data_IF_085312602426
#
_entry.id   IF_085312602426
#
_cell.length_a   1.000
_cell.length_b   1.000
_cell.length_c   1.000
_cell.angle_alpha   90.00
_cell.angle_beta   90.00
_cell.angle_gamma   90.00
#
_symmetry.space_group_name_H-M   'P 1'
#
loop_
_entity.id
_entity.type
_entity.pdbx_description
1 polymer ?
#
# COMPACT_ATOMS: atom_id res chain seq x y z
N UNK A 1 5.56 -19.24 6.64
CA UNK A 1 5.20 -17.88 6.42
C UNK A 1 4.72 -17.96 4.75
N UNK A 2 4.21 -18.34 4.17
CA UNK A 2 3.44 -18.38 2.57
C UNK A 2 2.15 -19.19 3.16
N UNK A 3 1.88 -19.64 3.92
CA UNK A 3 0.53 -20.74 3.74
C UNK A 3 -0.80 -19.68 3.93
N UNK A 4 -1.07 -18.06 3.89
CA UNK A 4 -2.14 -17.44 3.46
C UNK A 4 -1.99 -16.73 1.82
N UNK A 5 -1.07 -17.04 1.41
CA UNK A 5 -1.09 -15.90 0.23
C UNK A 5 -1.45 -16.96 -1.01
N UNK A 6 -2.86 -15.86 -1.44
CA UNK A 6 -3.86 -16.16 -2.57
C UNK A 6 -2.58 -16.77 -3.80
N UNK A 7 -2.75 -18.04 -4.05
CA UNK A 7 -1.89 -18.41 -5.49
C UNK A 7 -2.87 -17.95 -6.85
N UNK A 8 -3.58 -16.97 -6.55
CA UNK A 8 -4.83 -17.32 -7.44
C UNK A 8 -4.48 -15.58 -7.78
N UNK A 9 -4.74 -15.48 -9.28
CA UNK A 9 -4.67 -13.86 -9.99
C UNK A 9 -6.39 -13.22 -10.08
N UNK A 10 -6.84 -11.91 -9.15
CA UNK A 10 -8.32 -11.69 -9.19
C UNK A 10 -8.21 -10.57 -10.38
N UNK A 11 -9.43 -10.80 -11.78
CA UNK A 11 -9.78 -10.08 -12.21
C UNK A 11 -11.25 -9.35 -12.58
N UNK A 12 -11.97 -8.22 -11.90
CA UNK A 12 -13.00 -7.79 -12.13
C UNK A 12 -13.09 -7.38 -12.97
N UNK A 13 -14.74 -7.28 -14.09
CA UNK A 13 -14.47 -6.63 -14.87
C UNK A 13 -15.52 -5.24 -14.37
N UNK A 14 -14.84 -3.93 -15.13
CA UNK A 14 -15.71 -2.80 -14.55
C UNK A 14 -16.96 -2.70 -14.59
N UNK A 15 -17.38 -3.41 -15.40
CA UNK A 15 -18.65 -3.22 -16.03
C UNK A 15 -19.59 -4.21 -14.52
N UNK A 16 -19.10 -4.90 -13.97
CA UNK A 16 -19.75 -5.86 -13.09
C UNK A 16 -19.93 -5.00 -11.48
N UNK A 17 -19.16 -3.68 -11.64
CA UNK A 17 -18.98 -3.17 -10.29
C UNK A 17 -19.56 -1.99 -10.31
N UNK A 18 -20.44 -1.40 -9.08
CA UNK A 18 -21.24 -0.78 -8.95
C UNK A 18 -20.65 0.81 -9.12
N UNK A 19 -21.22 1.82 -9.22
CA UNK A 19 -20.51 3.19 -9.16
C UNK A 19 -19.73 3.79 -7.75
N UNK A 20 -20.25 3.24 -6.85
CA UNK A 20 -19.28 3.52 -5.15
C UNK A 20 -18.34 2.41 -5.78
N UNK A 21 -18.50 1.48 -5.75
CA UNK A 21 -16.89 0.58 -5.79
C UNK A 21 -15.99 1.02 -6.53
N UNK A 22 -16.55 1.82 -7.61
CA UNK A 22 -15.66 2.41 -8.49
C UNK A 22 -15.47 3.78 -8.08
N UNK A 23 -15.75 4.26 -7.19
CA UNK A 23 -15.61 5.65 -6.79
C UNK A 23 -14.08 5.06 -5.62
N UNK A 24 -14.99 3.98 -4.61
CA UNK A 24 -13.50 3.79 -3.63
C UNK A 24 -12.55 3.49 -4.12
N UNK A 25 -12.28 2.39 -5.38
CA UNK A 25 -11.28 2.16 -6.45
C UNK A 25 -10.28 3.99 -6.71
N UNK A 26 -11.19 4.68 -7.22
CA UNK A 26 -10.23 5.88 -7.63
C UNK A 26 -9.28 6.94 -6.35
N UNK A 27 -10.17 6.50 -5.43
CA UNK A 27 -10.13 7.19 -4.15
C UNK A 27 -8.72 6.70 -3.70
N UNK A 28 -8.69 5.23 -3.70
CA UNK A 28 -7.53 4.42 -3.76
C UNK A 28 -6.63 4.51 -4.31
N UNK A 29 -6.48 4.71 -5.79
CA UNK A 29 -5.40 4.66 -6.60
C UNK A 29 -5.45 6.42 -6.44
N UNK A 30 -5.89 7.47 -5.88
CA UNK A 30 -5.57 9.14 -5.66
C UNK A 30 -4.80 8.53 -4.27
N UNK A 31 -4.82 8.36 -3.32
CA UNK A 31 -3.98 8.25 -2.02
C UNK A 31 -3.36 7.31 -2.41
N UNK A 32 -3.11 6.78 -3.17
CA UNK A 32 -1.94 6.04 -3.37
C UNK A 32 -0.45 6.72 -4.01
N UNK A 33 -0.83 7.24 -5.10
CA UNK A 33 -0.53 8.52 -6.27
C UNK A 33 0.19 9.69 -5.32
N UNK A 34 -0.54 9.75 -4.19
CA UNK A 34 -0.28 11.16 -3.01
C UNK A 34 0.92 10.47 -2.26
N UNK A 35 0.64 9.42 -2.03
CA UNK A 35 2.36 8.98 -1.23
C UNK A 35 2.86 8.15 -2.32
N UNK A 36 3.11 8.35 -3.29
CA UNK A 36 3.78 7.24 -4.73
C UNK A 36 5.09 7.18 -3.95
N UNK A 37 5.85 8.29 -3.36
CA UNK A 37 7.18 8.54 -3.29
C UNK A 37 7.27 7.39 -1.42
N UNK A 38 6.97 7.40 -0.96
CA UNK A 38 6.75 6.76 0.55
C UNK A 38 6.62 5.44 0.12
N UNK A 39 5.25 4.93 -0.66
CA UNK A 39 5.53 3.50 -1.72
C UNK A 39 6.42 3.26 -2.11
N UNK A 40 7.31 4.12 -2.94
CA UNK A 40 8.60 3.72 -3.88
C UNK A 40 9.83 3.40 -2.68
N UNK A 41 10.18 4.41 -1.23
CA UNK A 41 10.94 4.05 -0.91
C UNK A 41 10.65 2.84 0.69
N UNK A 42 9.33 2.26 0.38
CA UNK A 42 9.12 1.24 0.88
C UNK A 42 9.47 0.21 0.37
N UNK A 43 8.74 -0.25 -0.96
CA UNK A 43 8.97 -1.12 -2.18
C UNK A 43 10.15 -1.25 -2.70
N UNK A 44 11.04 -0.34 -2.79
CA UNK A 44 12.09 -0.32 -3.34
C UNK A 44 13.44 -0.52 -1.80
N UNK A 45 14.45 -0.90 -2.23
CA UNK A 45 15.52 -1.36 -0.97
C UNK A 45 16.62 -0.09 -0.68
N UNK A 46 15.96 1.23 -0.56
CA UNK A 46 16.49 2.24 0.06
C UNK A 46 16.60 1.57 1.86
N UNK A 47 17.55 0.55 1.87
CA UNK A 47 18.06 0.65 2.77
C UNK A 47 19.58 1.68 3.15
N UNK A 48 18.80 2.80 4.15
CA UNK A 48 19.99 3.59 4.48
C UNK A 48 20.57 3.27 5.46
N UNK A 49 21.92 3.33 5.54
CA UNK A 49 23.06 2.31 6.50
C UNK A 49 22.20 2.69 7.88
N UNK A 50 22.20 2.18 8.84
CA UNK A 50 21.44 2.06 10.40
C UNK A 50 22.63 2.71 11.28
N UNK A 51 23.83 2.79 10.69
CA UNK A 51 25.11 3.72 11.27
C UNK A 51 25.43 4.89 10.17
N UNK A 52 24.44 6.51 10.25
CA UNK A 52 24.74 7.07 9.24
C UNK A 52 25.38 8.12 10.53
N UNK A 53 26.12 9.47 9.23
CA UNK A 53 26.44 10.69 9.78
C UNK A 53 25.11 11.20 10.21
N UNK A 54 25.08 12.44 10.42
CA UNK A 54 24.20 13.84 10.84
C UNK A 54 23.25 13.39 10.01
N UNK A 55 23.66 13.63 8.67
CA UNK A 55 22.44 14.01 7.91
C UNK A 55 22.21 12.80 7.33
N UNK A 56 22.37 11.67 7.17
CA UNK A 56 21.93 10.40 6.57
C UNK A 56 20.82 9.92 7.78
N UNK A 57 21.10 10.14 9.05
CA UNK A 57 20.26 9.90 10.14
C UNK A 57 18.98 10.60 10.18
N UNK A 58 19.15 12.57 9.54
CA UNK A 58 17.72 12.51 9.71
C UNK A 58 16.89 12.59 8.11
N UNK A 59 18.08 11.99 7.14
CA UNK A 59 17.26 11.59 6.16
C UNK A 59 16.22 10.33 6.45
N UNK A 60 16.79 9.31 6.60
CA UNK A 60 15.96 8.56 7.21
C UNK A 60 14.94 8.23 8.56
N UNK A 61 14.69 9.29 9.26
CA UNK A 61 13.97 9.82 10.20
C UNK A 61 12.58 10.35 8.81
N UNK A 62 13.24 11.17 8.24
CA UNK A 62 11.60 12.11 7.27
C UNK A 62 11.00 10.62 6.34
N UNK A 63 12.36 9.22 5.77
CA UNK A 63 11.93 8.71 5.38
C UNK A 63 10.74 7.92 5.95
N UNK A 64 11.10 6.87 7.62
CA UNK A 64 10.42 6.59 8.26
C UNK A 64 8.55 7.18 8.33
N UNK A 65 8.68 8.88 8.40
CA UNK A 65 7.76 9.67 8.78
C UNK A 65 6.66 9.42 7.53
N UNK A 66 7.76 9.43 6.38
CA UNK A 66 6.53 9.15 5.13
C UNK A 66 5.71 7.77 5.11
N UNK A 67 6.80 6.69 5.32
CA UNK A 67 6.62 5.37 5.36
C UNK A 67 4.70 5.07 6.85
N UNK A 68 5.16 5.78 7.63
CA UNK A 68 4.02 5.53 8.88
C UNK A 68 3.04 6.27 8.06
N UNK A 69 3.11 7.47 7.72
CA UNK A 69 1.68 8.12 7.01
C UNK A 69 1.26 7.53 6.26
N UNK A 70 2.06 6.90 5.24
CA UNK A 70 1.18 6.04 4.42
C UNK A 70 0.37 4.88 4.76
N UNK A 71 1.08 4.31 5.65
CA UNK A 71 0.43 2.57 5.61
C UNK A 71 -0.97 3.10 6.61
N UNK A 72 -0.58 4.47 7.65
CA UNK A 72 -2.17 4.70 8.35
C UNK A 72 -3.17 5.15 7.73
N UNK A 73 -2.46 5.53 6.56
CA UNK A 73 -3.61 6.50 5.44
C UNK A 73 -4.06 4.88 4.82
N UNK A 74 -3.50 4.49 4.92
CA UNK A 74 -3.59 3.15 3.54
C UNK A 74 -4.48 2.00 4.38
N UNK A 75 -4.30 1.92 5.41
CA UNK A 75 -4.81 0.86 6.14
C UNK A 75 -6.50 1.71 7.02
N UNK A 76 -6.71 3.13 7.10
CA UNK A 76 -7.72 2.96 7.35
C UNK A 76 -8.79 3.42 5.86
N UNK A 77 -8.36 3.88 5.00
CA UNK A 77 -8.86 3.58 3.51
C UNK A 77 -9.57 2.58 3.25
N UNK A 78 -8.61 1.40 3.60
CA UNK A 78 -8.86 -0.55 3.24
C UNK A 78 -10.02 -0.70 4.12
N UNK A 79 -10.01 -0.71 5.55
CA UNK A 79 -10.44 -0.52 6.59
C UNK A 79 -11.91 0.12 6.09
N UNK A 80 -12.43 0.95 5.92
CA UNK A 80 -13.34 2.04 5.61
C UNK A 80 -14.16 0.93 4.76
N UNK A 81 -13.28 0.94 3.49
CA UNK A 81 -13.60 0.17 2.22
C UNK A 81 -14.40 -1.49 2.24
N UNK A 82 -13.32 -2.27 3.14
CA UNK A 82 -14.08 -3.66 4.17
C UNK A 82 -15.07 -3.63 4.53
N UNK A 83 -15.48 -2.36 5.13
CA UNK A 83 -16.78 -1.88 6.17
C UNK A 83 -18.19 -1.87 4.90
N UNK A 84 -18.06 -1.93 3.49
CA UNK A 84 -18.96 -1.62 2.70
C UNK A 84 -19.41 -2.63 2.30
N UNK A 85 -20.94 -3.49 2.64
CA UNK A 85 -21.34 -4.51 1.95
C UNK A 85 -20.73 -4.57 0.86
N UNK A 86 -21.03 -4.21 -0.53
CA UNK A 86 -21.04 -4.22 -1.49
C UNK A 86 -19.41 -4.11 -2.28
N UNK A 87 -18.25 -3.95 -1.23
CA UNK A 87 -16.97 -4.11 -1.91
C UNK A 87 -16.74 -5.63 -1.74
N UNK A 88 -15.95 -5.86 -3.06
CA UNK A 88 -15.43 -7.16 -2.97
C UNK A 88 -14.49 -6.68 -2.41
N UNK A 89 -13.82 -7.64 -1.08
CA UNK A 89 -12.60 -8.32 -0.91
C UNK A 89 -11.52 -8.35 -1.78
N UNK A 90 -12.16 -9.14 -2.42
CA UNK A 90 -10.85 -9.65 -4.11
C UNK A 90 -10.33 -8.60 -4.75
N UNK A 91 -11.00 -7.27 -4.48
CA UNK A 91 -10.59 -6.04 -5.76
C UNK A 91 -9.17 -5.61 -5.05
N UNK A 92 -8.66 -6.07 -3.59
CA UNK A 92 -7.63 -5.51 -3.15
C UNK A 92 -6.56 -6.10 -3.32
N UNK A 93 -6.80 -7.50 -3.96
CA UNK A 93 -5.52 -8.45 -4.59
C UNK A 93 -5.34 -8.59 -5.94
N UNK A 94 -6.01 -7.55 -6.95
CA UNK A 94 -5.97 -7.12 -8.13
C UNK A 94 -4.30 -6.95 -8.50
N UNK A 95 -3.71 -7.20 -9.77
CA UNK A 95 -2.42 -6.86 -9.60
C UNK A 95 -2.00 -5.43 -9.31
N UNK A 96 -3.55 -4.72 -10.26
CA UNK A 96 -3.47 -3.03 -10.28
C UNK A 96 -3.42 -2.08 -8.75
N UNK A 97 -4.13 -3.21 -8.43
CA UNK A 97 -3.95 -2.41 -6.85
C UNK A 97 -2.95 -3.13 -5.77
N UNK A 98 -2.04 -1.98 -5.18
CA UNK A 98 -0.42 -2.09 -5.00
C UNK A 98 -1.04 -2.45 -3.41
N UNK A 99 -0.73 -4.03 -2.98
CA UNK A 99 -0.43 -4.10 -1.33
C UNK A 99 0.73 -3.46 -0.80
N UNK A 100 0.48 -2.82 0.58
CA UNK A 100 1.64 -2.29 0.57
C UNK A 100 2.13 -3.49 1.97
N UNK A 101 3.53 -3.33 1.85
CA UNK A 101 3.83 -4.83 2.73
C UNK A 101 3.77 -4.17 4.05
N UNK A 102 3.66 -5.23 5.34
CA UNK A 102 3.81 -4.12 6.46
C UNK A 102 5.02 -4.53 7.21
N UNK A 103 6.01 -5.28 6.81
CA UNK A 103 7.32 -4.88 7.07
C UNK A 103 7.89 -4.32 5.90
N UNK A 104 9.10 -3.64 5.41
CA UNK A 104 9.67 -3.39 4.62
C UNK A 104 10.68 -4.64 4.47
N UNK A 105 10.97 -4.94 3.70
CA UNK A 105 12.05 -5.83 2.99
C UNK A 105 13.71 -5.41 3.53
N UNK A 106 14.20 -6.05 4.73
CA UNK A 106 15.50 -6.06 5.44
C UNK A 106 16.45 -6.85 5.11
N UNK A 107 16.37 -7.63 4.11
CA UNK A 107 17.12 -8.40 3.55
C UNK A 107 17.88 -7.75 2.12
N UNK A 108 19.03 -7.22 1.82
CA UNK A 108 19.90 -7.30 1.06
C UNK A 108 21.40 -7.90 2.19
#
# INVERSE_FOLDING_TARGET
>A
MYLNRRTELYFHRREDLCPMVLADIEELASLMNKHAQALWERTHWVTMDPDPDLRSGEQYKECDLRRVSLLRQYRAAVTKRLGHKDFPETLLFEPGIWKIPYKYCSWI
#
